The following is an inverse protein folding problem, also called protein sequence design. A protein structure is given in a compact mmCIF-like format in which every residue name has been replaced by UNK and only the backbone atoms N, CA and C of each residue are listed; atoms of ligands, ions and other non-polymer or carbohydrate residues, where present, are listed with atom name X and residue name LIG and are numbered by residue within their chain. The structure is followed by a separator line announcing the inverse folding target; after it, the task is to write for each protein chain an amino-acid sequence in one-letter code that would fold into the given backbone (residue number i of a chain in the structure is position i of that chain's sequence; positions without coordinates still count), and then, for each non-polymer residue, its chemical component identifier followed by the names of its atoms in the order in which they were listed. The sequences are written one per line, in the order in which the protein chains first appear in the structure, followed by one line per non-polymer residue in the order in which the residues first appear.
data_IF_510966629180
#
_entry.id   IF_510966629180
#
_cell.length_a   1.000
_cell.length_b   1.000
_cell.length_c   1.000
_cell.angle_alpha   90.00
_cell.angle_beta   90.00
_cell.angle_gamma   90.00
#
_symmetry.space_group_name_H-M   'P 1'
#
loop_
_entity.id
_entity.type
_entity.pdbx_description
1 polymer ?
#
# COMPACT_ATOMS: atom_id res chain seq x y z
N UNK A 1 14.82 -26.13 -3.73
CA UNK A 1 15.32 -25.23 -4.21
C UNK A 1 14.54 -24.02 -4.28
N UNK A 2 15.01 -22.83 -4.00
CA UNK A 2 13.76 -21.33 -3.62
C UNK A 2 14.74 -20.48 -4.40
N UNK A 3 16.05 -20.26 -4.38
CA UNK A 3 16.85 -18.83 -4.51
C UNK A 3 16.74 -18.40 -5.73
N UNK A 4 16.15 -17.37 -6.73
CA UNK A 4 15.78 -17.42 -8.21
C UNK A 4 14.82 -17.93 -8.82
N UNK A 5 13.61 -18.60 -8.24
CA UNK A 5 12.77 -19.41 -8.40
C UNK A 5 11.81 -18.43 -8.78
N UNK A 6 11.61 -17.17 -9.48
CA UNK A 6 10.62 -16.37 -9.62
C UNK A 6 11.51 -15.27 -11.59
N UNK A 7 10.82 -14.74 -12.17
CA UNK A 7 10.96 -14.20 -13.23
C UNK A 7 10.73 -12.52 -13.05
N UNK A 8 9.55 -12.68 -12.39
CA UNK A 8 9.00 -10.69 -11.84
C UNK A 8 8.90 -11.56 -10.44
N UNK A 9 8.55 -9.75 -9.86
CA UNK A 9 8.07 -9.69 -8.22
C UNK A 9 6.68 -9.13 -8.89
N UNK A 10 5.81 -9.41 -8.06
CA UNK A 10 4.24 -9.05 -8.03
C UNK A 10 4.02 -8.31 -6.66
N UNK A 11 3.90 -7.12 -6.25
CA UNK A 11 3.67 -6.39 -5.21
C UNK A 11 2.41 -5.61 -5.30
N UNK A 12 1.71 -5.82 -4.16
CA UNK A 12 0.61 -5.04 -3.52
C UNK A 12 0.43 -4.17 -2.51
N UNK A 13 0.02 -2.87 -3.42
CA UNK A 13 0.48 -1.35 -2.03
C UNK A 13 -0.96 -1.01 -2.29
N UNK A 14 -1.09 -0.77 -0.46
CA UNK A 14 -2.51 0.27 -0.31
C UNK A 14 -2.46 1.07 0.65
N UNK A 15 -1.34 1.02 1.28
CA UNK A 15 -0.96 1.82 2.75
C UNK A 15 0.39 1.75 2.91
N UNK A 16 1.47 2.65 4.04
CA UNK A 16 1.97 2.29 4.72
C UNK A 16 1.89 3.13 6.70
N UNK A 17 2.70 2.49 7.46
CA UNK A 17 2.42 2.29 8.91
C UNK A 17 3.93 3.31 9.12
N UNK A 18 3.86 3.51 10.43
CA UNK A 18 4.91 3.78 10.87
C UNK A 18 5.56 2.54 11.88
N UNK A 19 6.89 2.60 11.82
CA UNK A 19 7.10 1.33 13.25
C UNK A 19 8.35 1.74 14.01
N UNK A 20 7.70 1.04 15.69
CA UNK A 20 8.79 1.96 16.61
C UNK A 20 8.83 0.60 16.98
N UNK A 21 10.61 0.25 17.73
CA UNK A 21 11.20 -0.09 18.73
C UNK A 21 9.93 -1.08 19.45
N UNK A 22 10.15 -2.30 19.69
CA UNK A 22 9.52 -2.56 21.03
C UNK A 22 10.03 -3.63 21.49
N UNK A 23 10.99 -3.16 22.55
CA UNK A 23 12.19 -4.26 23.61
C UNK A 23 11.26 -4.91 24.21
N UNK A 24 10.08 -4.58 24.92
CA UNK A 24 9.26 -5.41 25.88
C UNK A 24 8.45 -6.38 25.19
N UNK A 25 9.03 -7.40 25.35
CA UNK A 25 7.84 -8.83 25.13
C UNK A 25 7.98 -9.56 26.14
N UNK A 26 6.97 -9.55 27.03
CA UNK A 26 6.41 -10.29 27.71
C UNK A 26 4.84 -10.92 27.78
N UNK A 27 5.73 -11.68 26.88
CA UNK A 27 4.23 -12.99 26.47
C UNK A 27 4.80 -13.93 27.19
N UNK A 28 4.58 -15.32 27.65
CA UNK A 28 5.42 -16.62 27.48
C UNK A 28 5.18 -17.17 26.95
N UNK A 29 3.84 -16.96 25.86
CA UNK A 29 3.71 -17.72 24.15
C UNK A 29 4.91 -17.49 23.14
N UNK A 30 5.20 -17.71 22.42
CA UNK A 30 5.67 -17.35 20.78
C UNK A 30 4.74 -16.68 19.87
N UNK A 31 4.46 -15.57 19.57
CA UNK A 31 3.79 -15.19 18.29
C UNK A 31 4.03 -14.57 17.08
N UNK A 32 3.73 -15.28 15.86
CA UNK A 32 4.56 -14.32 14.92
C UNK A 32 3.95 -13.03 14.73
N UNK A 33 2.90 -12.74 15.44
CA UNK A 33 2.90 -10.84 14.88
C UNK A 33 3.45 -10.16 15.92
N UNK A 34 4.34 -10.97 17.02
CA UNK A 34 4.98 -10.10 17.51
C UNK A 34 6.83 -10.32 17.79
N UNK A 35 6.85 -11.37 16.77
CA UNK A 35 8.60 -11.44 16.65
C UNK A 35 9.33 -10.32 15.98
N UNK A 36 8.59 -9.46 15.10
CA UNK A 36 9.22 -8.09 14.55
C UNK A 36 9.78 -7.58 15.82
N UNK A 37 8.96 -7.38 16.99
CA UNK A 37 9.89 -6.25 18.16
C UNK A 37 9.77 -4.99 17.50
N UNK A 38 8.27 -5.19 17.27
CA UNK A 38 7.84 -3.74 16.46
C UNK A 38 6.50 -3.33 16.80
N UNK A 39 6.32 -2.09 16.80
CA UNK A 39 4.95 -1.55 17.27
C UNK A 39 4.37 -1.00 15.73
N UNK A 40 3.61 -1.49 15.30
CA UNK A 40 2.81 -0.62 14.01
C UNK A 40 2.06 0.57 14.14
N UNK A 41 1.77 1.48 13.81
CA UNK A 41 1.14 2.74 13.92
C UNK A 41 0.92 2.95 12.75
N UNK A 42 -0.71 3.81 11.97
CA UNK A 42 -0.94 5.07 11.15
C UNK A 42 -0.70 6.21 11.40
N UNK A 43 -0.50 6.55 12.83
CA UNK A 43 -0.26 7.73 13.51
C UNK A 43 0.99 8.06 14.38
N UNK A 44 1.38 8.86 14.05
CA UNK A 44 2.23 9.89 15.47
C UNK A 44 2.41 10.77 16.12
N UNK A 45 2.36 11.16 17.21
CA UNK A 45 1.78 12.17 17.99
C UNK A 45 0.46 12.67 17.70
N UNK A 46 -0.27 11.47 17.22
CA UNK A 46 -1.95 11.54 17.44
C UNK A 46 -2.38 12.27 15.53
N UNK A 47 -1.49 12.42 15.23
CA UNK A 47 -1.30 12.48 13.35
C UNK A 47 -1.24 11.30 12.75
N UNK A 48 -2.23 11.42 12.13
CA UNK A 48 -2.17 9.83 11.24
C UNK A 48 -1.24 10.25 9.73
N UNK A 49 -0.37 9.33 9.01
CA UNK A 49 0.52 9.45 8.47
C UNK A 49 -0.32 10.16 7.25
N UNK A 50 -1.85 9.78 7.09
CA UNK A 50 -2.73 9.95 5.62
C UNK A 50 -3.87 10.31 6.06
N UNK A 51 -4.44 10.94 5.30
CA UNK A 51 -6.40 10.35 5.31
C UNK A 51 -6.84 9.23 5.58
N UNK A 52 -7.59 9.03 6.02
CA UNK A 52 -8.01 7.26 6.26
C UNK A 52 -9.49 7.30 5.17
N UNK A 53 -9.42 5.93 4.59
CA UNK A 53 -10.26 5.88 3.60
C UNK A 53 -11.70 5.21 4.40
N UNK A 54 -12.68 4.33 4.32
CA UNK A 54 -13.70 3.20 4.43
C UNK A 54 -13.08 2.46 4.95
N UNK A 55 -12.07 1.39 5.19
CA UNK A 55 -11.82 0.50 5.66
C UNK A 55 -10.71 1.11 7.26
N UNK A 56 -10.94 0.34 7.69
CA UNK A 56 -10.31 1.38 9.74
C UNK A 56 -8.82 1.11 9.00
N UNK A 57 -8.31 -0.21 8.35
CA UNK A 57 -6.55 0.04 8.30
C UNK A 57 -6.01 0.70 6.52
N UNK A 58 -6.88 1.30 5.92
CA UNK A 58 -6.65 2.21 4.38
C UNK A 58 -6.09 3.52 5.39
N UNK A 59 -4.90 3.90 5.06
CA UNK A 59 -4.51 5.34 5.08
C UNK A 59 -3.80 5.92 3.84
N UNK A 60 -4.70 6.57 3.43
CA UNK A 60 -3.94 7.14 1.88
C UNK A 60 -2.28 7.64 2.37
N UNK A 61 -1.03 7.01 1.38
CA UNK A 61 -0.09 7.31 1.53
C UNK A 61 0.63 7.06 0.36
N UNK A 62 0.77 7.94 -0.86
CA UNK A 62 0.92 7.91 -1.92
C UNK A 62 2.61 7.69 -2.17
N UNK A 63 3.29 8.51 -1.26
CA UNK A 63 4.57 8.70 -1.25
C UNK A 63 5.27 6.72 -1.23
N UNK A 64 4.57 6.32 0.02
CA UNK A 64 5.05 5.25 0.10
C UNK A 64 4.89 4.31 -1.00
N UNK A 65 4.38 4.03 -2.53
CA UNK A 65 4.36 2.79 -3.10
C UNK A 65 5.90 3.58 -3.67
N UNK A 66 6.58 4.19 -3.98
CA UNK A 66 7.75 5.00 -4.62
C UNK A 66 9.07 4.27 -3.66
N UNK A 67 8.61 4.77 -2.17
CA UNK A 67 9.41 4.27 -1.59
C UNK A 67 10.20 2.62 -1.32
N UNK A 68 8.69 2.44 -1.53
CA UNK A 68 8.68 0.55 -1.64
C UNK A 68 9.07 -0.08 -2.86
N UNK A 69 8.71 0.79 -4.32
CA UNK A 69 9.62 0.50 -5.32
C UNK A 69 11.16 0.85 -5.33
N UNK A 70 11.78 1.47 -4.66
CA UNK A 70 13.32 1.85 -4.78
C UNK A 70 13.56 1.15 -3.71
N UNK A 71 13.13 0.73 -2.72
CA UNK A 71 13.70 -0.18 -1.75
C UNK A 71 13.93 -1.70 -2.41
N UNK A 72 12.56 -1.88 -2.83
CA UNK A 72 12.61 -3.40 -3.51
C UNK A 72 13.58 -3.66 -4.91
N UNK A 73 13.66 -2.40 -5.18
CA UNK A 73 15.04 -2.50 -6.64
C UNK A 73 16.60 -2.56 -5.79
N UNK A 74 16.75 -1.97 -5.20
CA UNK A 74 17.81 -1.71 -3.88
C UNK A 74 18.44 -3.12 -3.35
N UNK A 75 16.69 -3.88 -2.60
CA UNK A 75 17.40 -5.02 -2.04
C UNK A 75 17.21 -6.28 -2.62
N UNK A 76 16.33 -6.10 -3.82
CA UNK A 76 16.72 -7.29 -4.17
C UNK A 76 17.12 -7.62 -5.36
N UNK A 77 18.13 -6.29 -5.80
CA UNK A 77 18.73 -5.99 -6.97
C UNK A 77 18.13 -5.81 -8.16
N UNK A 78 17.01 -4.92 -8.51
CA UNK A 78 16.13 -4.30 -9.23
C UNK A 78 15.45 -5.18 -10.09
N UNK A 79 14.65 -6.43 -9.65
CA UNK A 79 13.62 -7.31 -10.49
C UNK A 79 12.83 -6.61 -11.21
N UNK A 80 12.23 -7.31 -12.03
CA UNK A 80 11.40 -6.77 -13.09
C UNK A 80 10.22 -6.81 -12.04
N UNK A 81 9.16 -6.08 -11.49
CA UNK A 81 8.50 -5.45 -10.72
C UNK A 81 6.69 -5.38 -11.42
N UNK A 82 5.78 -6.08 -11.09
CA UNK A 82 4.59 -5.33 -11.10
C UNK A 82 3.78 -5.00 -10.28
N UNK A 83 3.23 -3.83 -10.39
CA UNK A 83 2.19 -3.33 -8.92
C UNK A 83 1.14 -4.31 -9.66
N UNK A 84 0.43 -5.34 -9.01
CA UNK A 84 -1.00 -6.65 -9.14
C UNK A 84 -1.78 -5.64 -8.53
N UNK A 85 -1.68 -5.18 -7.20
CA UNK A 85 -3.06 -4.20 -6.69
C UNK A 85 -2.32 -3.07 -6.27
N UNK A 86 -3.23 -1.99 -6.65
CA UNK A 86 -3.48 -0.67 -5.45
C UNK A 86 -4.32 0.11 -6.18
N UNK A 87 -5.50 0.22 -4.90
CA UNK A 87 -6.62 0.63 -4.84
C UNK A 87 -7.01 1.50 -3.48
N UNK A 88 -8.24 1.70 -3.30
CA UNK A 88 -8.87 2.65 -2.57
C UNK A 88 -10.31 2.52 -2.25
N UNK A 89 -10.92 1.97 -1.36
CA UNK A 89 -12.66 1.78 -0.84
C UNK A 89 -12.72 3.22 -0.43
N UNK A 90 -14.36 3.63 -1.10
CA UNK A 90 -14.88 4.84 -0.21
C UNK A 90 -16.30 4.51 0.76
N UNK A 91 -16.08 5.15 1.29
CA UNK A 91 -17.72 4.88 2.33
C UNK A 91 -19.25 5.14 1.68
N UNK A 92 -19.80 4.27 1.57
CA UNK A 92 -21.02 3.99 0.72
C UNK A 92 -22.17 3.45 2.13
N UNK A 93 -22.85 4.16 2.19
CA UNK A 93 -23.97 4.01 3.37
C UNK A 93 -24.90 3.82 2.53
N UNK A 94 -25.10 2.96 1.16
CA UNK A 94 -26.36 3.53 0.39
C UNK A 94 -27.39 4.41 0.07
N UNK A 95 -27.00 5.38 0.59
CA UNK A 95 -28.28 6.90 0.11
C UNK A 95 -27.91 7.80 -1.23
N UNK A 96 -26.25 7.33 -1.22
CA UNK A 96 -26.18 8.09 -2.78
C UNK A 96 -26.91 7.74 -3.93
N UNK A 97 -27.61 8.68 -4.69
CA UNK A 97 -27.74 8.67 -6.10
C UNK A 97 -26.73 7.48 -7.30
N UNK A 98 -26.86 7.58 -7.93
CA UNK A 98 -26.12 7.10 -9.49
C UNK A 98 -25.13 7.83 -9.24
N UNK A 99 -25.78 9.09 -9.51
CA UNK A 99 -25.00 10.53 -9.82
C UNK A 99 -23.78 10.75 -8.97
N UNK A 100 -23.87 10.37 -8.15
CA UNK A 100 -23.38 11.24 -6.88
C UNK A 100 -22.05 9.89 -6.61
N UNK A 101 -22.39 8.22 -6.98
CA UNK A 101 -21.73 7.47 -6.63
C UNK A 101 -21.03 7.52 -7.91
N UNK A 102 -20.77 8.42 -8.91
CA UNK A 102 -19.98 8.37 -10.00
C UNK A 102 -19.24 9.08 -9.85
N UNK A 103 -19.43 10.25 -8.78
CA UNK A 103 -18.82 11.35 -8.45
C UNK A 103 -17.57 10.82 -7.50
N UNK A 104 -16.45 10.27 -8.10
CA UNK A 104 -15.53 9.17 -7.21
C UNK A 104 -13.89 10.00 -7.17
N UNK A 105 -14.59 11.34 -6.81
CA UNK A 105 -13.41 12.26 -6.55
C UNK A 105 -11.76 11.58 -5.88
N UNK A 106 -12.49 10.80 -4.56
CA UNK A 106 -11.63 10.48 -3.75
C UNK A 106 -10.49 9.50 -4.23
N UNK A 107 -11.31 8.55 -4.91
CA UNK A 107 -10.39 7.64 -6.41
C UNK A 107 -9.41 7.98 -7.28
N UNK A 108 -10.04 8.71 -7.78
CA UNK A 108 -9.48 9.56 -8.14
C UNK A 108 -8.01 10.17 -8.47
N UNK A 109 -7.90 11.02 -7.27
CA UNK A 109 -7.18 11.80 -6.62
C UNK A 109 -6.25 10.51 -6.28
N UNK A 110 -6.78 9.35 -5.22
CA UNK A 110 -5.91 8.24 -4.98
C UNK A 110 -4.74 7.62 -5.91
N UNK A 111 -5.63 7.58 -7.32
CA UNK A 111 -4.79 7.16 -8.14
C UNK A 111 -3.68 7.97 -9.15
N UNK A 112 -4.16 9.66 -9.43
CA UNK A 112 -3.59 10.09 -9.42
C UNK A 112 -2.35 10.76 -8.85
N UNK A 113 -2.21 10.81 -7.39
CA UNK A 113 -1.04 10.94 -6.74
C UNK A 113 0.01 9.68 -6.72
N UNK A 114 -0.57 8.26 -6.34
CA UNK A 114 -0.41 6.82 -6.46
C UNK A 114 0.96 6.82 -8.09
N UNK A 115 -0.10 6.51 -9.14
CA UNK A 115 0.85 7.08 -10.60
C UNK A 115 1.97 7.84 -10.83
N UNK A 116 1.13 9.49 -10.16
CA UNK A 116 2.65 10.14 -10.20
C UNK A 116 3.87 9.80 -9.32
N UNK A 117 3.92 8.74 -8.22
CA UNK A 117 4.98 8.70 -7.28
C UNK A 117 5.59 7.05 -8.06
N UNK A 118 4.67 6.60 -8.39
CA UNK A 118 4.95 5.03 -9.76
C UNK A 118 6.13 5.55 -10.86
N UNK A 119 5.25 6.87 -11.51
CA UNK A 119 5.98 7.74 -12.69
C UNK A 119 7.80 8.28 -12.30
N UNK A 120 7.64 8.78 -10.94
CA UNK A 120 8.70 9.24 -10.29
C UNK A 120 9.77 7.93 -10.26
N UNK A 121 9.39 6.79 -9.51
CA UNK A 121 10.16 5.19 -9.22
C UNK A 121 10.61 4.60 -10.54
N UNK A 122 10.10 5.13 -11.54
CA UNK A 122 10.58 4.60 -13.25
C UNK A 122 11.66 5.88 -13.89
N UNK A 123 11.79 6.68 -13.70
CA UNK A 123 12.57 7.70 -13.77
C UNK A 123 13.58 7.67 -12.63
N UNK A 124 13.59 7.08 -11.83
CA UNK A 124 14.53 6.52 -10.92
C UNK A 124 15.39 5.23 -11.15
N UNK A 125 14.81 4.56 -12.33
CA UNK A 125 15.22 3.59 -13.03
C UNK A 125 14.75 2.17 -11.97
N UNK A 126 13.64 2.38 -11.58
CA UNK A 126 13.29 1.08 -11.48
C UNK A 126 12.61 0.18 -12.13
N UNK A 127 12.81 -1.04 -12.86
CA UNK A 127 12.34 -1.55 -13.50
C UNK A 127 10.49 -2.53 -13.42
N UNK A 128 9.76 -1.02 -13.99
CA UNK A 128 8.65 -1.33 -13.59
C UNK A 128 7.39 -1.86 -15.06
N UNK A 129 6.90 -2.93 -14.94
CA UNK A 129 6.58 -2.73 -16.09
C UNK A 129 5.11 -3.05 -16.26
N UNK A 130 3.83 -3.31 -15.12
CA UNK A 130 2.61 -2.65 -15.24
C UNK A 130 2.11 -2.48 -13.73
N UNK A 131 1.08 -1.76 -13.93
CA UNK A 131 0.45 -1.49 -12.69
C UNK A 131 -1.04 -1.73 -13.05
N UNK A 132 -1.92 -2.42 -12.16
CA UNK A 132 -3.22 -3.36 -12.07
C UNK A 132 -3.69 -2.41 -11.10
N UNK A 133 -4.77 -1.49 -11.16
CA UNK A 133 -6.03 -0.97 -10.07
C UNK A 133 -6.36 -2.18 -9.55
N UNK A 134 -6.62 -2.14 -8.43
CA UNK A 134 -7.76 -2.87 -7.83
C UNK A 134 -9.00 -2.05 -7.25
N UNK A 135 -10.21 -2.15 -7.62
CA UNK A 135 -10.63 -2.75 -8.31
C UNK A 135 -11.27 -2.59 -9.79
N UNK A 136 -11.80 -3.36 -10.92
CA UNK A 136 -11.98 -3.06 -12.59
C UNK A 136 -13.74 -2.68 -11.96
N UNK A 137 -14.21 -4.03 -10.65
CA UNK A 137 -15.64 -3.48 -10.56
C UNK A 137 -15.67 -3.92 -9.00
N UNK A 138 -16.74 -3.14 -8.97
CA UNK A 138 -17.20 -3.35 -7.82
C UNK A 138 -17.66 -4.67 -7.00
N UNK A 139 -16.76 -5.55 -6.22
CA UNK A 139 -16.80 -7.03 -5.75
C UNK A 139 -17.21 -7.05 -4.14
N UNK A 140 -17.51 -7.63 -3.81
CA UNK A 140 -17.70 -8.00 -2.09
C UNK A 140 -16.73 -8.63 -1.64
N UNK A 141 -16.17 -7.73 -0.50
CA UNK A 141 -15.11 -7.93 0.13
C UNK A 141 -15.28 -8.33 1.68
#
# INVERSE_FOLDING_TARGET
MVKGSYDFLGLNYYTSNYAANNPVYNNEEASYQTDCRCNLTSERNGIAIGPQAASPWLFVYPRGIKDLLLYTKQRYKNPIIYITENGIDEVDNGTLSHEEALTDTMRIDYYYHHLSNVAKAIKLGVDLRGYFAWVVQVEVE
#
